data_IF_170853609067
#
_entry.id   IF_170853609067
#
_cell.length_a   1.000
_cell.length_b   1.000
_cell.length_c   1.000
_cell.angle_alpha   90.00
_cell.angle_beta   90.00
_cell.angle_gamma   90.00
#
_symmetry.space_group_name_H-M   'P 1'
#
loop_
_entity.id
_entity.type
_entity.pdbx_description
1 polymer ?
#
# COMPACT_ATOMS: atom_id res chain seq x y z
N UNK A 1 -20.65 4.12 -2.92
CA UNK A 1 -20.22 2.84 -3.51
C UNK A 1 -18.83 2.16 -1.99
N UNK A 2 -18.63 1.02 -2.46
CA UNK A 2 -17.03 0.64 -1.42
C UNK A 2 -16.08 0.07 -2.49
N UNK A 3 -14.96 0.14 -1.76
CA UNK A 3 -13.88 -0.41 -2.58
C UNK A 3 -12.79 -1.54 -2.13
N UNK A 4 -12.17 -2.38 -2.29
CA UNK A 4 -11.31 -3.30 -1.59
C UNK A 4 -9.75 -2.88 -2.28
N UNK A 5 -9.03 -2.53 -1.96
CA UNK A 5 -7.49 -2.85 -2.23
C UNK A 5 -6.79 -3.63 -1.71
N UNK A 6 -6.51 -4.90 -2.76
CA UNK A 6 -5.57 -5.95 -2.75
C UNK A 6 -4.33 -5.88 -3.09
N UNK A 7 -3.51 -6.64 -2.08
CA UNK A 7 -2.08 -6.73 -2.47
C UNK A 7 -2.03 -8.20 -3.19
N UNK A 8 -1.75 -7.98 -3.76
CA UNK A 8 -0.97 -9.35 -5.14
C UNK A 8 0.63 -8.81 -5.24
N UNK A 9 1.26 -10.16 -5.08
CA UNK A 9 3.06 -9.97 -5.67
C UNK A 9 3.15 -11.01 -7.24
N UNK A 10 2.91 -9.55 -7.49
CA UNK A 10 3.51 -9.89 -9.47
C UNK A 10 5.00 -10.32 -9.27
N UNK A 11 5.41 -11.55 -9.17
CA UNK A 11 6.98 -11.48 -9.04
C UNK A 11 7.56 -11.43 -10.19
N UNK A 12 8.13 -9.67 -10.00
CA UNK A 12 9.16 -8.65 -10.81
C UNK A 12 10.24 -9.12 -10.09
N UNK A 13 11.64 -9.41 -10.15
CA UNK A 13 12.97 -9.16 -9.48
C UNK A 13 13.31 -7.84 -9.49
N UNK A 14 13.35 -6.53 -8.89
CA UNK A 14 14.73 -6.31 -9.04
C UNK A 14 13.94 -4.47 -8.91
N UNK A 15 14.89 -4.01 -7.81
CA UNK A 15 15.86 -2.78 -7.15
C UNK A 15 15.84 -2.22 -5.89
N UNK A 16 17.26 -2.70 -5.22
CA UNK A 16 17.15 -2.26 -3.91
C UNK A 16 18.10 -1.33 -3.64
N UNK A 17 17.52 -0.06 -2.85
CA UNK A 17 18.48 0.50 -2.46
C UNK A 17 17.62 1.87 -1.82
N UNK A 18 17.51 1.86 -0.24
CA UNK A 18 17.63 2.89 0.69
C UNK A 18 18.26 2.37 1.85
N UNK A 19 19.51 2.46 2.10
CA UNK A 19 20.01 2.17 3.78
C UNK A 19 19.55 3.52 4.48
N UNK A 20 18.67 3.17 5.43
CA UNK A 20 18.17 3.82 6.14
C UNK A 20 17.50 3.14 7.90
N UNK A 21 18.42 3.46 8.95
CA UNK A 21 18.69 2.62 9.86
C UNK A 21 16.94 2.60 10.73
N UNK A 22 16.76 1.01 11.01
CA UNK A 22 16.29 0.80 12.41
C UNK A 22 14.23 0.95 12.31
N UNK A 23 13.91 0.36 11.46
CA UNK A 23 13.18 -0.80 12.92
C UNK A 23 12.86 -1.75 11.98
N UNK A 24 13.08 -2.69 12.61
CA UNK A 24 12.75 -4.57 12.89
C UNK A 24 11.67 -4.85 11.79
N UNK A 25 10.63 -4.22 11.39
CA UNK A 25 9.55 -4.51 10.68
C UNK A 25 9.84 -6.14 9.81
N UNK A 26 9.49 -7.07 10.66
CA UNK A 26 9.60 -8.18 10.15
C UNK A 26 8.90 -8.27 8.38
N UNK A 27 9.66 -8.23 6.95
CA UNK A 27 9.43 -8.34 6.05
C UNK A 27 8.27 -9.40 5.67
N UNK A 28 7.16 -9.55 6.41
CA UNK A 28 6.22 -10.82 6.09
C UNK A 28 6.42 -10.72 4.33
N UNK A 29 6.91 -12.21 3.98
CA UNK A 29 6.89 -11.97 2.35
C UNK A 29 5.43 -13.06 2.37
N UNK A 30 4.43 -12.24 1.70
CA UNK A 30 3.32 -12.88 1.34
C UNK A 30 3.23 -14.17 0.46
N UNK A 31 3.16 -15.31 1.24
CA UNK A 31 2.68 -16.51 -0.03
C UNK A 31 2.85 -16.11 -1.10
N UNK A 32 2.87 -16.62 -2.44
CA UNK A 32 2.08 -16.70 -3.50
C UNK A 32 0.87 -17.25 -3.59
N UNK A 33 0.20 -16.81 -4.14
CA UNK A 33 -1.60 -17.61 -3.49
C UNK A 33 -2.36 -16.99 -2.77
N UNK A 34 -1.85 -16.16 -1.59
CA UNK A 34 -3.14 -15.58 -0.51
C UNK A 34 -3.08 -14.09 -1.08
N UNK A 35 -4.32 -13.31 -1.32
CA UNK A 35 -5.12 -12.18 -1.84
C UNK A 35 -5.44 -11.76 -0.28
N UNK A 36 -4.59 -10.46 -0.12
CA UNK A 36 -4.56 -10.02 1.74
C UNK A 36 -4.83 -8.41 1.23
N UNK A 37 -6.36 -8.20 1.79
CA UNK A 37 -6.81 -6.83 1.93
C UNK A 37 -6.04 -5.57 2.70
N UNK A 38 -5.81 -5.50 1.84
CA UNK A 38 -4.50 -4.01 2.41
C UNK A 38 -4.93 -2.36 3.20
N UNK A 39 -6.16 -2.21 2.48
CA UNK A 39 -6.67 -1.10 2.23
C UNK A 39 -8.21 -1.24 2.07
N UNK A 40 -9.10 -0.22 2.24
CA UNK A 40 -10.79 -0.04 2.00
C UNK A 40 -11.19 1.48 1.62
N UNK A 41 -11.39 1.60 1.00
CA UNK A 41 -12.80 2.68 0.53
C UNK A 41 -14.07 2.63 0.77
N UNK A 42 -14.81 3.84 1.50
CA UNK A 42 -16.43 3.69 1.57
C UNK A 42 -16.44 5.09 1.59
N UNK A 43 -16.93 5.84 0.35
CA UNK A 43 -17.33 7.03 0.16
C UNK A 43 -15.93 8.11 0.30
N UNK A 44 -15.87 8.90 0.96
CA UNK A 44 -14.95 9.46 1.53
C UNK A 44 -13.98 9.44 2.66
N UNK A 45 -14.39 8.09 3.19
CA UNK A 45 -13.13 7.40 4.15
C UNK A 45 -12.20 6.06 3.14
N UNK A 46 -10.95 6.42 3.57
CA UNK A 46 -9.88 5.59 3.22
C UNK A 46 -9.10 5.24 3.98
N UNK A 47 -8.56 3.82 4.53
CA UNK A 47 -8.17 3.07 5.25
C UNK A 47 -7.22 2.33 4.86
N UNK A 48 -6.23 2.18 5.63
CA UNK A 48 -4.93 1.70 4.77
C UNK A 48 -4.38 0.77 6.35
N UNK A 49 -4.07 -0.27 6.20
CA UNK A 49 -3.02 -1.21 7.48
C UNK A 49 -1.52 -1.05 7.26
N UNK A 50 -1.03 -0.10 6.16
CA UNK A 50 0.37 0.09 6.45
C UNK A 50 0.77 2.11 5.97
N UNK A 51 1.89 2.56 6.25
CA UNK A 51 2.16 3.91 6.34
C UNK A 51 2.56 3.95 5.17
N UNK A 52 1.81 5.00 4.59
CA UNK A 52 2.02 5.14 2.68
C UNK A 52 2.96 5.97 2.87
N UNK A 53 3.26 6.78 3.57
CA UNK A 53 4.27 7.82 3.62
C UNK A 53 5.98 7.46 4.19
N UNK A 54 5.83 6.08 4.40
CA UNK A 54 7.38 5.66 4.92
C UNK A 54 7.99 5.19 3.47
N UNK A 55 6.87 4.87 2.53
CA UNK A 55 8.00 4.59 1.17
C UNK A 55 7.86 5.80 0.05
N UNK A 56 7.72 6.89 0.57
CA UNK A 56 8.41 8.32 -0.50
C UNK A 56 7.39 8.10 -1.84
N UNK A 57 6.61 7.54 -1.60
CA UNK A 57 5.65 7.40 -2.81
C UNK A 57 4.59 8.62 -3.10
N UNK A 58 4.28 9.67 -3.54
CA UNK A 58 3.07 10.33 -3.45
C UNK A 58 1.63 10.08 -4.43
N UNK A 59 1.70 8.84 -5.19
CA UNK A 59 0.82 8.86 -5.82
C UNK A 59 -0.59 7.93 -4.85
N UNK A 60 -0.57 7.75 -3.64
CA UNK A 60 -1.45 7.08 -3.16
C UNK A 60 -2.06 8.63 -2.47
N UNK A 61 -1.37 9.28 -2.00
CA UNK A 61 -1.82 10.45 -1.27
C UNK A 61 -2.56 11.33 -2.48
N UNK A 62 -2.23 11.38 -3.98
CA UNK A 62 -1.96 12.14 -4.69
C UNK A 62 -4.09 11.62 -5.33
N UNK A 63 -4.11 10.28 -5.60
CA UNK A 63 -4.94 9.35 -5.71
C UNK A 63 -6.32 9.47 -4.34
N UNK A 64 -6.17 9.51 -3.26
CA UNK A 64 -6.73 10.04 -2.31
C UNK A 64 -7.11 11.21 -2.50
N UNK A 65 -6.19 12.54 -2.15
CA UNK A 65 -6.87 14.06 -3.25
C UNK A 65 -7.57 14.18 -4.03
N UNK A 66 -7.61 13.18 -5.50
CA UNK A 66 -8.61 13.57 -6.47
C UNK A 66 -9.87 12.80 -5.71
N UNK A 67 -9.63 11.80 -5.37
CA UNK A 67 -11.09 10.83 -5.24
C UNK A 67 -12.34 12.29 -4.29
N UNK A 68 -12.23 13.41 -3.82
CA UNK A 68 -13.12 14.44 -3.50
C UNK A 68 -13.19 15.42 -4.15
N UNK A 69 -12.73 15.52 -5.58
CA UNK A 69 -13.21 16.06 -6.96
C UNK A 69 -14.17 15.63 -7.76
N UNK A 70 -15.28 14.95 -6.73
CA UNK A 70 -16.36 13.96 -7.52
C UNK A 70 -17.22 14.17 -7.14
#
# INVERSE_FOLDING_TARGET
SSEVLSAGVSAKSGVACADSAGHDGELTRLTAGHEVIVGVRQGHVTALSFHPEENGDSRLHAAWLASFAH
#
